data_IF_843816268595
#
_entry.id   IF_843816268595
#
_cell.length_a   1.000
_cell.length_b   1.000
_cell.length_c   1.000
_cell.angle_alpha   90.00
_cell.angle_beta   90.00
_cell.angle_gamma   90.00
#
_symmetry.space_group_name_H-M   'P 1'
#
loop_
_entity.id
_entity.type
_entity.pdbx_description
1 polymer ?
#
# COMPACT_ATOMS: atom_id res chain seq x y z
N UNK A 1 26.49 -13.61 8.57
CA UNK A 1 26.44 -13.46 6.44
C UNK A 1 25.17 -12.85 6.87
N UNK A 2 24.79 -11.50 5.91
CA UNK A 2 23.77 -11.16 5.66
C UNK A 2 22.84 -11.54 4.94
N UNK A 3 21.49 -11.76 5.19
CA UNK A 3 20.35 -12.80 4.21
C UNK A 3 20.23 -11.53 3.09
N UNK A 4 20.18 -11.76 1.79
CA UNK A 4 20.09 -11.42 0.49
C UNK A 4 18.58 -10.74 0.38
N UNK A 5 18.44 -9.25 0.14
CA UNK A 5 17.35 -9.04 0.11
C UNK A 5 16.39 -9.41 -0.91
N UNK A 6 15.06 -9.40 -0.70
CA UNK A 6 13.85 -9.84 -0.65
C UNK A 6 13.48 -8.91 -1.60
N UNK A 7 12.52 -8.99 -3.00
CA UNK A 7 11.63 -7.95 -3.32
C UNK A 7 10.71 -8.75 -3.76
N UNK A 8 9.27 -7.49 -3.38
CA UNK A 8 7.60 -7.78 -3.18
C UNK A 8 7.16 -7.25 -4.74
N UNK A 9 6.72 -8.30 -5.57
CA UNK A 9 5.56 -7.66 -5.97
C UNK A 9 4.35 -8.05 -6.72
N UNK A 10 3.85 -7.83 -7.77
CA UNK A 10 2.54 -8.54 -8.04
C UNK A 10 1.86 -7.81 -9.65
N UNK A 11 1.52 -8.43 -10.08
CA UNK A 11 1.54 -8.42 -11.35
C UNK A 11 0.06 -7.73 -11.51
N UNK A 12 -0.73 -7.38 -10.72
CA UNK A 12 -2.06 -6.40 -11.00
C UNK A 12 -1.13 -4.82 -10.94
N UNK A 13 -0.08 -4.66 -10.74
CA UNK A 13 0.59 -3.47 -11.09
C UNK A 13 0.85 -2.98 -12.32
N UNK A 14 0.98 -4.08 -13.30
CA UNK A 14 1.33 -3.71 -14.82
C UNK A 14 0.44 -3.12 -15.54
N UNK A 15 -1.16 -2.71 -14.76
CA UNK A 15 -1.90 -2.39 -15.42
C UNK A 15 -1.95 -0.90 -15.05
N UNK A 16 -2.14 -0.42 -16.05
CA UNK A 16 -2.11 1.50 -16.54
C UNK A 16 -3.72 1.87 -14.93
N UNK A 17 -3.57 2.81 -14.25
CA UNK A 17 -4.50 2.65 -13.21
C UNK A 17 -5.37 4.27 -12.52
N UNK A 18 -4.99 5.42 -13.11
CA UNK A 18 -5.34 6.20 -12.88
C UNK A 18 -5.85 7.09 -13.74
N UNK A 19 -5.93 6.71 -15.09
CA UNK A 19 -6.65 7.16 -16.51
C UNK A 19 -5.70 8.51 -17.01
N UNK A 20 -5.55 8.72 -18.19
CA UNK A 20 -4.63 9.67 -19.28
C UNK A 20 -3.96 10.96 -18.51
N UNK A 21 -4.89 11.38 -17.90
CA UNK A 21 -3.83 12.98 -17.48
C UNK A 21 -3.82 12.74 -16.27
N UNK A 22 -4.09 11.39 -15.42
CA UNK A 22 -3.57 11.50 -13.76
C UNK A 22 -1.73 11.10 -13.60
N UNK A 23 -0.79 11.86 -12.86
CA UNK A 23 0.07 11.68 -12.80
C UNK A 23 0.68 10.21 -12.14
N UNK A 24 -0.25 9.29 -12.05
CA UNK A 24 0.15 7.99 -11.73
C UNK A 24 -0.18 7.22 -12.94
N UNK A 25 -0.48 7.37 -14.10
CA UNK A 25 -1.12 7.15 -15.50
C UNK A 25 -0.57 5.87 -16.25
N UNK A 26 0.71 6.28 -15.75
CA UNK A 26 1.46 4.83 -16.44
C UNK A 26 2.35 3.80 -15.30
N UNK A 27 2.34 2.86 -15.80
CA UNK A 27 3.00 2.03 -14.42
C UNK A 27 4.51 1.94 -14.24
N UNK A 28 4.83 2.27 -13.09
CA UNK A 28 5.83 2.25 -12.46
C UNK A 28 6.90 1.52 -11.77
N UNK A 29 6.23 0.55 -11.05
CA UNK A 29 6.69 -0.23 -10.09
C UNK A 29 7.20 -1.63 -11.22
N UNK A 30 6.57 -2.26 -12.16
CA UNK A 30 6.70 -2.61 -13.12
C UNK A 30 8.10 -2.56 -14.26
N UNK A 31 8.20 -1.31 -14.00
CA UNK A 31 9.00 -0.74 -15.32
C UNK A 31 10.61 -0.79 -14.36
N UNK A 32 10.13 -0.91 -12.98
CA UNK A 32 11.45 -1.43 -12.39
C UNK A 32 12.03 -2.41 -12.17
N UNK A 33 10.85 -3.47 -12.09
CA UNK A 33 11.05 -4.78 -12.11
C UNK A 33 11.81 -5.38 -13.03
N UNK A 34 11.27 -4.93 -14.47
CA UNK A 34 11.89 -5.54 -15.59
C UNK A 34 13.24 -4.94 -15.57
N UNK A 35 13.50 -3.68 -15.28
CA UNK A 35 14.91 -2.85 -15.31
C UNK A 35 16.01 -3.91 -14.37
N UNK A 36 15.10 -4.19 -13.02
CA UNK A 36 16.03 -5.02 -12.15
C UNK A 36 16.60 -6.36 -12.76
N UNK A 37 15.24 -6.83 -13.19
CA UNK A 37 15.93 -8.25 -14.25
C UNK A 37 16.77 -8.35 -15.15
N UNK A 38 16.31 -7.19 -16.10
CA UNK A 38 17.37 -7.14 -17.13
C UNK A 38 19.09 -7.23 -17.07
N UNK A 39 18.98 -6.39 -16.02
CA UNK A 39 20.72 -6.05 -15.24
C UNK A 39 20.79 -7.27 -14.28
N UNK A 40 20.56 -8.50 -14.08
CA UNK A 40 20.94 -9.53 -13.54
C UNK A 40 20.91 -9.54 -12.08
N UNK A 41 19.85 -8.52 -11.55
CA UNK A 41 19.96 -8.23 -9.90
C UNK A 41 19.24 -8.58 -9.01
N UNK A 42 17.86 -9.26 -9.30
CA UNK A 42 17.10 -10.11 -9.04
C UNK A 42 17.41 -11.36 -9.16
N UNK A 43 18.02 -12.24 -8.38
CA UNK A 43 17.21 -13.66 -8.63
C UNK A 43 15.40 -14.27 -8.25
N UNK A 44 15.38 -14.94 -9.18
CA UNK A 44 14.36 -15.58 -9.30
C UNK A 44 13.55 -15.96 -7.76
N UNK A 45 14.46 -16.20 -6.84
CA UNK A 45 14.36 -17.20 -5.74
C UNK A 45 14.09 -16.15 -4.69
N UNK A 46 15.09 -14.33 -4.87
CA UNK A 46 14.55 -13.42 -4.18
C UNK A 46 13.25 -12.76 -4.59
N UNK A 47 12.17 -12.85 -5.35
CA UNK A 47 11.17 -12.31 -5.81
C UNK A 47 9.95 -13.45 -5.06
N UNK A 48 9.47 -12.64 -4.10
CA UNK A 48 7.79 -13.00 -3.66
C UNK A 48 6.58 -11.86 -4.64
N UNK A 49 5.66 -12.89 -4.47
CA UNK A 49 4.17 -12.24 -4.91
C UNK A 49 3.54 -11.88 -3.86
N UNK A 50 3.10 -10.57 -3.55
CA UNK A 50 2.31 -10.35 -2.74
C UNK A 50 0.70 -10.52 -3.26
N UNK A 51 -0.42 -10.92 -2.29
CA UNK A 51 -1.67 -10.96 -2.61
C UNK A 51 -2.33 -9.92 -2.02
N UNK A 52 -3.80 -10.18 -2.18
CA UNK A 52 -4.86 -9.07 -1.62
C UNK A 52 -5.07 -9.46 -0.04
N UNK A 53 -4.65 -8.43 0.34
CA UNK A 53 -5.55 -8.43 2.31
C UNK A 53 -6.57 -8.68 1.65
N UNK A 54 -7.54 -9.61 2.78
CA UNK A 54 -9.14 -9.52 3.07
C UNK A 54 -9.56 -8.55 3.41
N UNK A 55 -10.86 -8.61 3.86
CA UNK A 55 -11.48 -7.42 4.54
C UNK A 55 -11.07 -7.06 6.03
N UNK A 56 -10.98 -8.70 6.65
CA UNK A 56 -10.61 -8.32 8.15
C UNK A 56 -9.29 -7.88 8.26
N UNK A 57 -8.59 -8.28 7.26
CA UNK A 57 -7.00 -7.18 7.55
C UNK A 57 -7.23 -5.87 7.49
N UNK A 58 -7.99 -5.27 6.39
CA UNK A 58 -8.05 -4.19 5.95
C UNK A 58 -8.67 -3.50 7.22
N UNK A 59 -10.02 -3.74 7.63
CA UNK A 59 -10.50 -3.09 8.68
C UNK A 59 -9.65 -3.18 10.53
N UNK A 60 -8.50 -3.51 10.35
CA UNK A 60 -8.10 -3.53 11.43
C UNK A 60 -7.38 -2.25 11.64
N UNK A 61 -7.52 -1.02 10.47
CA UNK A 61 -6.91 -0.33 10.69
C UNK A 61 -8.00 0.88 9.77
N UNK A 62 -8.12 0.28 8.71
CA UNK A 62 -9.63 1.20 7.85
C UNK A 62 -10.99 0.66 8.55
N UNK A 63 -11.89 1.99 8.75
CA UNK A 63 -12.87 2.00 9.14
C UNK A 63 -13.93 1.08 8.12
N UNK A 64 -14.85 -0.08 8.90
CA UNK A 64 -15.16 -1.09 8.00
C UNK A 64 -16.20 -0.25 6.56
N UNK A 65 -17.12 0.61 7.08
CA UNK A 65 -17.70 1.64 6.00
C UNK A 65 -17.01 2.10 5.25
N UNK A 66 -15.78 2.47 5.29
CA UNK A 66 -14.87 2.87 4.41
C UNK A 66 -14.08 1.88 3.08
N UNK A 67 -13.98 0.46 3.77
CA UNK A 67 -13.60 -0.35 3.10
C UNK A 67 -15.01 -0.72 1.95
N UNK A 68 -15.81 -0.84 2.64
CA UNK A 68 -16.82 -1.85 2.22
C UNK A 68 -17.43 -0.69 0.97
N UNK A 69 -17.19 0.44 1.24
CA UNK A 69 -18.02 1.91 -0.10
C UNK A 69 -16.53 1.60 -0.83
N UNK A 70 -15.34 1.47 -0.93
CA UNK A 70 -14.35 1.40 -1.93
C UNK A 70 -14.50 0.01 -2.69
N UNK A 71 -14.94 -1.09 -2.11
CA UNK A 71 -15.10 -2.15 -2.85
C UNK A 71 -16.61 -2.37 -3.53
N UNK A 72 -17.46 -1.74 -2.97
CA UNK A 72 -18.70 -1.76 -3.62
C UNK A 72 -18.33 -0.78 -5.35
N UNK A 73 -17.95 0.85 -4.55
CA UNK A 73 -17.75 2.07 -5.70
C UNK A 73 -16.74 1.54 -6.95
N UNK A 74 -15.61 0.43 -6.68
CA UNK A 74 -15.10 -0.30 -7.74
C UNK A 74 -15.68 -1.77 -8.58
N UNK A 75 -16.32 -2.40 -7.67
CA UNK A 75 -17.47 -3.29 -8.06
C UNK A 75 -18.45 -2.56 -9.36
N UNK A 76 -19.03 -1.25 -9.28
CA UNK A 76 -20.06 -0.92 -9.67
C UNK A 76 -19.56 0.38 -10.50
N UNK A 77 -17.97 0.24 -10.84
CA UNK A 77 -17.10 1.26 -11.66
C UNK A 77 -17.76 2.73 -11.46
N UNK A 78 -18.50 3.17 -10.19
CA UNK A 78 -19.27 4.40 -10.28
C UNK A 78 -19.27 4.73 -8.70
N UNK A 79 -18.50 6.10 -8.20
CA UNK A 79 -18.17 6.41 -7.30
C UNK A 79 -19.86 7.20 -6.84
N UNK A 80 -19.90 7.18 -5.39
CA UNK A 80 -21.75 8.26 -5.12
C UNK A 80 -21.33 9.21 -5.04
N UNK A 81 -22.28 10.10 -4.64
CA UNK A 81 -21.87 11.55 -4.00
C UNK A 81 -21.29 11.71 -2.65
N UNK A 82 -22.01 10.83 -1.68
CA UNK A 82 -22.20 10.45 -0.49
C UNK A 82 -20.80 9.82 -0.47
N UNK A 83 -19.99 8.56 -0.91
CA UNK A 83 -18.84 8.49 -0.77
C UNK A 83 -17.70 9.35 -1.51
N UNK A 84 -18.02 10.65 -2.31
CA UNK A 84 -16.78 11.66 -2.45
C UNK A 84 -16.63 12.24 -1.10
N UNK A 85 -18.23 12.97 -0.27
CA UNK A 85 -18.36 13.65 1.00
C UNK A 85 -17.49 12.72 2.10
N UNK A 86 -18.01 11.68 1.88
CA UNK A 86 -17.45 11.27 3.41
C UNK A 86 -16.12 10.65 2.69
N UNK A 87 -15.71 9.67 2.70
CA UNK A 87 -14.33 9.06 2.00
C UNK A 87 -13.34 9.75 0.96
N UNK A 88 -14.16 11.05 0.36
CA UNK A 88 -13.11 11.63 -0.24
C UNK A 88 -12.57 10.56 -1.69
N UNK A 89 -12.53 9.54 -2.09
CA UNK A 89 -12.51 8.75 -3.60
C UNK A 89 -14.12 9.58 -4.46
N UNK A 90 -13.10 8.53 -6.18
CA UNK A 90 -14.18 9.28 -7.25
C UNK A 90 -13.81 11.02 -7.10
N UNK A 91 -13.22 11.39 -6.18
CA UNK A 91 -12.76 12.66 -6.93
C UNK A 91 -11.74 13.60 -7.62
N UNK A 92 -11.52 14.46 -8.17
CA UNK A 92 -10.28 14.87 -9.46
C UNK A 92 -8.90 14.31 -8.43
N UNK A 93 -8.70 14.43 -6.95
CA UNK A 93 -7.56 14.12 -6.28
C UNK A 93 -7.16 12.26 -6.39
N UNK A 94 -8.53 11.49 -5.74
CA UNK A 94 -8.57 10.14 -5.36
C UNK A 94 -9.35 9.75 -6.29
N UNK A 95 -9.21 9.70 -7.90
CA UNK A 95 -10.23 9.03 -8.93
C UNK A 95 -10.64 7.57 -8.92
N UNK A 96 -11.67 7.10 -9.05
CA UNK A 96 -12.33 5.91 -9.25
C UNK A 96 -11.65 5.56 -10.43
N UNK A 97 -10.79 4.07 -10.53
CA UNK A 97 -10.77 3.15 -11.49
C UNK A 97 -10.77 1.71 -11.38
N UNK A 98 -10.76 1.40 -12.82
CA UNK A 98 -11.31 -0.07 -12.40
C UNK A 98 -9.90 -1.14 -12.04
N UNK A 99 -10.17 -1.49 -10.74
CA UNK A 99 -9.71 -2.52 -10.40
C UNK A 99 -8.86 -2.04 -9.01
N UNK A 100 -8.76 -0.81 -8.44
CA UNK A 100 -8.70 0.15 -7.51
C UNK A 100 -8.62 -0.23 -6.34
N UNK A 101 -9.85 -1.22 -5.72
CA UNK A 101 -9.58 -2.08 -4.65
C UNK A 101 -8.63 -3.30 -4.19
N UNK A 102 -8.99 -4.12 -5.43
CA UNK A 102 -7.80 -5.28 -5.71
C UNK A 102 -6.40 -4.49 -5.97
N UNK A 103 -6.13 -3.27 -6.60
CA UNK A 103 -4.89 -2.81 -6.53
C UNK A 103 -4.20 -2.47 -5.03
N UNK A 104 -4.86 -1.45 -4.48
CA UNK A 104 -4.56 -1.12 -3.29
C UNK A 104 -4.54 -2.00 -1.91
N UNK A 105 -5.58 -3.44 -2.09
CA UNK A 105 -5.49 -4.05 -1.11
C UNK A 105 -4.11 -5.11 -1.31
N UNK A 106 -3.66 -5.31 -2.67
CA UNK A 106 -2.71 -6.01 -3.14
C UNK A 106 -1.33 -5.45 -2.30
N UNK A 107 -1.15 -4.13 -2.08
CA UNK A 107 -0.15 -3.17 -1.66
C UNK A 107 0.17 -3.29 -0.30
N UNK A 108 -1.43 -3.22 0.60
CA UNK A 108 -1.48 -3.82 1.98
C UNK A 108 -0.74 -5.61 2.67
N UNK A 109 -1.46 -6.30 1.59
CA UNK A 109 -0.65 -7.54 1.51
C UNK A 109 0.60 -7.61 1.66
N UNK A 110 1.38 -6.99 0.10
CA UNK A 110 2.63 -6.99 0.33
C UNK A 110 3.48 -6.06 1.33
N UNK A 111 2.98 -5.08 2.23
CA UNK A 111 3.67 -4.39 3.29
C UNK A 111 3.12 -5.15 4.70
N UNK A 112 2.62 -6.18 4.57
CA UNK A 112 2.57 -7.00 6.08
C UNK A 112 3.72 -8.01 5.63
N UNK A 113 3.25 -8.67 4.72
CA UNK A 113 4.44 -10.01 3.73
C UNK A 113 5.82 -9.29 4.06
N UNK A 114 6.33 -7.96 3.91
CA UNK A 114 7.58 -7.65 3.88
C UNK A 114 7.96 -7.36 5.24
N UNK A 115 6.96 -7.25 6.35
CA UNK A 115 6.96 -7.10 7.55
C UNK A 115 7.68 -8.83 8.42
N UNK A 116 6.61 -9.28 8.05
CA UNK A 116 7.00 -11.09 7.94
C UNK A 116 7.99 -11.45 8.06
N UNK A 117 8.80 -11.32 6.51
CA UNK A 117 9.81 -11.69 6.14
C UNK A 117 11.08 -11.33 6.51
N UNK A 118 11.13 -10.11 7.35
CA UNK A 118 11.93 -8.91 8.07
C UNK A 118 11.77 -9.59 9.08
N UNK A 119 11.32 -10.31 9.93
CA UNK A 119 11.07 -10.61 11.54
C UNK A 119 12.25 -10.85 12.17
N UNK A 120 12.62 -11.54 11.41
CA UNK A 120 14.19 -12.22 11.97
C UNK A 120 15.40 -11.31 11.39
N UNK A 121 15.19 -10.24 11.12
CA UNK A 121 16.48 -9.37 10.55
C UNK A 121 16.39 -9.92 9.13
N UNK A 122 16.75 -8.62 7.97
CA UNK A 122 17.19 -8.95 6.60
C UNK A 122 16.60 -7.59 5.96
N UNK A 123 16.43 -7.53 4.62
CA UNK A 123 15.59 -6.38 3.88
C UNK A 123 14.54 -6.67 2.53
N UNK A 124 13.89 -5.66 3.00
CA UNK A 124 12.45 -6.05 1.59
C UNK A 124 12.23 -4.67 1.05
N UNK A 125 12.60 -4.63 -0.64
CA UNK A 125 11.81 -4.09 -1.23
C UNK A 125 10.76 -3.85 -1.63
N UNK A 126 9.93 -3.28 -1.12
CA UNK A 126 8.42 -3.20 -1.86
C UNK A 126 8.12 -1.90 -2.61
N UNK A 127 8.36 -1.93 -4.01
CA UNK A 127 8.10 -0.34 -4.62
C UNK A 127 7.02 -0.19 -5.00
N UNK A 128 5.45 -1.27 -4.66
CA UNK A 128 4.28 -0.62 -4.32
C UNK A 128 3.99 0.05 -3.50
N UNK A 129 4.20 -0.27 -2.27
CA UNK A 129 3.86 0.40 -1.05
C UNK A 129 4.25 2.07 -0.81
N UNK A 130 4.19 2.29 0.03
CA UNK A 130 4.47 3.63 0.65
C UNK A 130 3.19 4.41 0.41
N UNK A 131 2.95 4.01 0.57
CA UNK A 131 0.85 4.82 0.75
C UNK A 131 0.47 5.93 1.69
N UNK A 132 1.28 6.52 2.05
CA UNK A 132 1.58 7.34 3.46
C UNK A 132 0.89 8.29 3.90
N UNK A 133 -0.29 9.02 2.55
CA UNK A 133 -1.65 9.17 2.50
C UNK A 133 -2.99 9.02 3.29
N UNK A 134 -3.04 7.82 3.10
CA UNK A 134 -4.13 7.22 3.45
C UNK A 134 -4.65 7.19 4.50
N UNK A 135 -6.07 7.23 5.33
CA UNK A 135 -6.71 7.64 6.02
C UNK A 135 -7.24 6.54 6.70
N UNK A 136 -7.64 6.41 7.91
CA UNK A 136 -8.18 5.34 8.58
C UNK A 136 -9.68 5.23 7.97
N UNK A 137 -10.26 6.62 7.09
CA UNK A 137 -11.99 6.76 7.02
C UNK A 137 -11.96 7.19 5.39
N UNK A 138 -10.56 7.62 5.24
CA UNK A 138 -11.09 8.09 3.56
C UNK A 138 -9.65 8.31 2.48
N UNK A 139 -9.94 7.90 1.90
CA UNK A 139 -8.49 8.46 0.77
C UNK A 139 -8.27 9.72 0.78
N UNK A 140 -6.81 9.93 0.63
CA UNK A 140 -5.42 11.76 0.67
C UNK A 140 -4.88 11.50 -0.25
N UNK A 141 -4.39 12.17 -1.41
CA UNK A 141 -3.30 12.02 -1.78
C UNK A 141 -2.68 10.86 -2.55
N UNK A 142 -3.53 10.13 -3.36
CA UNK A 142 -3.82 8.97 -4.24
C UNK A 142 -3.48 7.95 -3.58
N UNK A 143 -3.77 7.84 -1.98
CA UNK A 143 -3.59 6.89 -1.39
C UNK A 143 -4.83 6.02 -1.07
N UNK A 144 -5.52 5.35 -1.01
CA UNK A 144 -6.85 4.75 -0.48
C UNK A 144 -6.64 3.79 1.16
N UNK A 145 -5.92 2.78 0.83
CA UNK A 145 -5.32 2.50 2.06
C UNK A 145 -3.75 2.66 2.60
N UNK A 146 -3.53 2.63 3.85
CA UNK A 146 -2.53 2.75 4.42
C UNK A 146 -1.67 1.75 4.62
N UNK A 147 -0.52 1.34 3.60
CA UNK A 147 0.38 -0.21 4.10
C UNK A 147 1.56 0.30 4.75
N UNK A 148 2.70 1.58 5.27
CA UNK A 148 3.26 1.30 6.28
C UNK A 148 2.28 1.28 7.36
N UNK A 149 1.30 1.79 7.96
CA UNK A 149 0.46 1.23 9.37
C UNK A 149 0.44 0.17 9.21
N UNK A 150 0.00 -0.76 8.04
CA UNK A 150 0.13 -2.47 7.97
C UNK A 150 1.17 -3.38 8.92
N UNK A 151 2.52 -2.51 7.91
CA UNK A 151 3.85 -3.53 8.16
C UNK A 151 4.24 -2.93 9.68
N UNK A 152 3.93 -1.71 10.30
CA UNK A 152 4.08 -1.13 11.19
C UNK A 152 3.30 -1.95 12.41
N UNK A 153 1.97 -2.04 12.24
CA UNK A 153 1.48 -2.74 13.06
C UNK A 153 1.37 -4.49 13.15
N UNK A 154 2.23 -5.33 12.11
CA UNK A 154 2.35 -6.11 12.25
C UNK A 154 4.18 -6.30 13.01
N UNK A 155 4.70 -5.22 13.14
CA UNK A 155 5.73 -5.38 13.78
C UNK A 155 5.64 -4.95 15.67
N UNK A 156 4.45 -4.77 16.11
CA UNK A 156 4.20 -4.48 16.95
C UNK A 156 3.19 -5.38 17.44
N UNK A 157 2.64 -5.63 16.66
CA UNK A 157 1.77 -7.62 17.14
C UNK A 157 2.82 -8.76 17.09
N UNK A 158 4.17 -8.66 16.40
CA UNK A 158 5.03 -9.80 17.02
C UNK A 158 6.32 -8.86 18.17
N UNK A 159 5.58 -8.27 19.11
CA UNK A 159 6.21 -7.94 20.40
C UNK A 159 7.10 -6.66 19.88
N UNK A 160 7.64 -6.22 19.26
CA UNK A 160 8.75 -5.23 18.52
C UNK A 160 8.58 -3.85 19.60
N UNK A 161 9.06 -3.37 20.38
CA UNK A 161 9.02 -2.03 21.22
C UNK A 161 10.00 -1.01 20.71
N UNK A 162 10.44 -1.35 19.65
CA UNK A 162 10.89 0.31 19.29
C UNK A 162 10.89 0.13 17.54
N UNK A 163 9.98 0.47 16.92
CA UNK A 163 10.36 0.68 15.32
C UNK A 163 10.50 2.08 15.06
N UNK A 164 11.71 2.37 13.42
CA UNK A 164 10.97 3.59 13.03
C UNK A 164 10.80 3.85 12.01
N UNK A 165 10.33 4.28 11.40
CA UNK A 165 9.57 5.13 10.46
C UNK A 165 10.37 5.91 10.08
N UNK A 166 11.20 6.02 8.19
CA UNK A 166 11.74 7.58 7.81
C UNK A 166 10.60 7.08 6.61
N UNK A 167 10.27 8.33 6.39
CA UNK A 167 9.74 9.41 5.05
C UNK A 167 10.82 9.55 4.52
N UNK A 168 11.34 9.83 3.49
CA UNK A 168 11.87 10.16 2.13
C UNK A 168 11.05 11.17 1.09
N UNK A 169 9.56 10.65 0.86
CA UNK A 169 8.80 11.86 -0.03
C UNK A 169 9.21 12.71 0.48
N UNK A 170 8.42 13.35 -1.17
CA UNK A 170 8.86 15.18 -0.73
C UNK A 170 7.49 15.45 -0.21
N UNK A 171 6.40 14.64 -0.20
CA UNK A 171 5.34 15.12 0.99
C UNK A 171 5.57 14.80 2.15
N UNK A 172 4.63 14.91 3.10
CA UNK A 172 4.63 14.89 4.72
C UNK A 172 3.85 13.43 4.30
N UNK A 173 4.64 12.12 5.29
CA UNK A 173 3.85 10.89 5.64
C UNK A 173 2.60 11.48 6.59
N UNK A 174 1.82 11.82 6.48
CA UNK A 174 0.76 12.66 7.18
C UNK A 174 -0.22 11.75 7.90
N UNK A 175 -0.48 10.50 6.79
CA UNK A 175 -1.45 9.75 7.71
C UNK A 175 -0.61 8.71 8.38
N UNK A 176 0.69 8.28 7.99
CA UNK A 176 1.10 7.39 9.07
C UNK A 176 1.72 7.94 10.65
N UNK A 177 1.94 9.73 10.46
CA UNK A 177 2.16 9.86 11.80
C UNK A 177 0.46 9.95 12.38
N UNK A 178 -0.50 10.70 11.80
CA UNK A 178 -1.62 10.81 12.49
C UNK A 178 -1.88 9.20 12.96
N UNK A 179 -1.57 8.04 12.36
CA UNK A 179 -2.06 6.47 12.95
C UNK A 179 -0.97 6.25 14.09
N UNK A 180 0.03 6.70 14.20
CA UNK A 180 1.18 6.64 15.63
C UNK A 180 1.14 7.70 16.31
N UNK A 181 0.78 9.14 16.40
CA UNK A 181 1.26 10.09 16.68
C UNK A 181 0.78 9.75 18.34
N UNK A 182 0.12 8.84 18.79
CA UNK A 182 0.07 8.24 20.41
C UNK A 182 0.71 7.11 20.50
N UNK A 183 1.40 7.06 19.88
CA UNK A 183 2.12 4.84 20.15
C UNK A 183 3.76 5.64 20.18
N UNK A 184 4.07 5.13 21.56
CA UNK A 184 5.24 5.70 22.10
C UNK A 184 6.55 4.51 21.20
N UNK A 185 6.13 3.67 20.65
CA UNK A 185 7.07 2.39 20.04
C UNK A 185 7.44 2.66 18.53
N UNK A 186 6.95 3.81 17.99
CA UNK A 186 7.38 3.86 16.71
C UNK A 186 7.64 5.21 16.67
#
# INVERSE_FOLDING_TARGET
MQKPPVYIGSEVYRQSSFGHNHPLSYARQESVLDMVRVLGWLPEQMFLTSSQADIDTLTQFHNSDYVQALKRADGEGKARVSDRENYNFGTMENPLFKGVFKRASTTIGGSILAAQTTMGGGTVFHPSGGTHHGRADKASGFCYFNDPVFAIREFLSAGLERILYVDIDAHHGDGVEAAFADEERV
#
